data_IF_244594904202
#
_entry.id   IF_244594904202
#
_cell.length_a   1.000
_cell.length_b   1.000
_cell.length_c   1.000
_cell.angle_alpha   90.00
_cell.angle_beta   90.00
_cell.angle_gamma   90.00
#
_symmetry.space_group_name_H-M   'P 1'
#
loop_
_entity.id
_entity.type
_entity.pdbx_description
1 polymer ?
#
# COMPACT_ATOMS: atom_id res chain seq x y z
N UNK A 1 -14.49 19.16 -0.01
CA UNK A 1 -13.74 20.27 -0.67
C UNK A 1 -12.48 19.77 -1.24
N UNK A 2 -12.15 19.48 -2.43
CA UNK A 2 -10.61 18.85 -2.86
C UNK A 2 -9.60 19.62 -2.76
N UNK A 3 -9.95 20.74 -2.09
CA UNK A 3 -8.57 21.71 -2.16
C UNK A 3 -8.53 22.62 -3.57
N UNK A 4 -7.33 23.40 -4.00
CA UNK A 4 -7.17 24.06 -4.94
C UNK A 4 -6.51 22.93 -5.97
N UNK A 5 -6.84 23.23 -7.56
CA UNK A 5 -5.78 22.77 -8.12
C UNK A 5 -4.12 22.67 -8.18
N UNK A 6 -3.06 21.37 -8.43
CA UNK A 6 -1.88 21.51 -8.57
C UNK A 6 -1.75 22.43 -9.72
N UNK A 7 -1.09 23.76 -9.57
CA UNK A 7 -0.38 24.05 -10.96
C UNK A 7 1.42 23.97 -11.33
N UNK A 8 1.57 23.63 -12.28
CA UNK A 8 3.00 23.04 -12.69
C UNK A 8 3.49 22.08 -12.20
N UNK A 9 4.79 22.14 -11.88
CA UNK A 9 5.66 20.58 -11.96
C UNK A 9 5.09 19.89 -10.37
N UNK A 10 4.19 19.02 -10.31
CA UNK A 10 3.56 18.27 -8.75
C UNK A 10 4.46 17.46 -8.28
N UNK A 11 5.46 16.99 -8.72
CA UNK A 11 6.47 16.07 -8.08
C UNK A 11 7.63 16.79 -7.43
N UNK A 12 7.65 18.44 -7.64
CA UNK A 12 8.41 19.09 -7.24
C UNK A 12 7.56 19.82 -5.78
N UNK A 13 6.63 19.51 -6.22
CA UNK A 13 5.80 20.49 -5.21
C UNK A 13 5.10 19.40 -3.87
N UNK A 14 5.34 17.99 -4.48
CA UNK A 14 4.41 16.96 -3.37
C UNK A 14 4.90 17.31 -1.64
N UNK A 15 4.01 17.52 -0.90
CA UNK A 15 4.04 17.28 0.61
C UNK A 15 3.37 16.63 0.91
N UNK A 16 2.41 15.60 0.52
CA UNK A 16 1.50 14.19 0.60
C UNK A 16 2.06 13.31 0.10
N UNK A 17 2.46 12.12 0.79
CA UNK A 17 2.65 11.29 -0.23
C UNK A 17 1.80 10.00 0.37
N UNK A 18 1.00 9.02 -0.70
CA UNK A 18 0.47 8.11 -0.45
C UNK A 18 1.79 7.03 -0.60
N UNK A 19 0.98 5.96 0.80
CA UNK A 19 2.14 4.78 0.80
C UNK A 19 2.35 4.04 -0.51
N UNK A 20 3.68 3.83 -1.06
CA UNK A 20 4.49 3.02 -2.12
C UNK A 20 4.11 1.73 -2.12
N UNK A 21 3.87 1.44 -0.71
CA UNK A 21 4.20 -0.19 -0.19
C UNK A 21 3.05 -0.73 0.30
N UNK A 22 2.38 -1.70 0.29
CA UNK A 22 1.32 -2.32 0.54
C UNK A 22 1.35 -2.61 1.75
N UNK A 23 1.77 -3.01 2.45
CA UNK A 23 1.48 -3.11 4.27
C UNK A 23 1.35 -1.90 4.67
N UNK A 24 1.88 -0.55 4.38
CA UNK A 24 1.44 0.72 4.22
C UNK A 24 0.36 1.05 4.18
N UNK A 25 0.10 1.06 3.10
CA UNK A 25 -1.52 0.99 2.25
C UNK A 25 -2.45 0.31 3.29
N UNK A 26 -2.08 -0.94 3.58
CA UNK A 26 -2.99 -1.45 4.32
C UNK A 26 -3.32 -1.04 5.51
N UNK A 27 -2.31 -0.74 6.55
CA UNK A 27 -2.27 -0.13 7.54
C UNK A 27 -2.82 1.17 8.05
N UNK A 28 -2.84 2.19 6.48
CA UNK A 28 -3.36 3.26 6.11
C UNK A 28 -4.79 3.45 6.27
N UNK A 29 -5.38 2.49 5.51
CA UNK A 29 -6.88 1.61 4.88
C UNK A 29 -7.40 1.41 6.39
N UNK A 30 -6.87 0.28 7.66
CA UNK A 30 -7.22 -0.20 8.73
C UNK A 30 -7.91 1.10 9.61
N UNK A 31 -6.81 2.02 9.19
CA UNK A 31 -7.07 3.31 10.53
C UNK A 31 -8.05 4.28 9.82
N UNK A 32 -8.56 4.20 8.54
CA UNK A 32 -9.58 5.02 7.90
C UNK A 32 -11.06 4.96 8.64
N UNK A 33 -11.54 5.96 9.69
CA UNK A 33 -13.34 5.95 9.64
C UNK A 33 -13.59 5.83 8.65
N UNK A 34 -13.55 7.20 7.71
CA UNK A 34 -14.07 7.12 6.55
C UNK A 34 -14.03 5.70 5.78
N UNK A 35 -13.20 4.51 5.41
CA UNK A 35 -13.31 3.53 4.72
C UNK A 35 -14.24 2.59 5.85
N UNK A 36 -14.15 2.77 7.06
CA UNK A 36 -15.29 2.36 7.91
C UNK A 36 -16.39 2.10 7.49
N UNK A 37 -16.68 3.59 7.62
CA UNK A 37 -17.84 3.59 7.70
C UNK A 37 -18.85 3.64 5.80
N UNK A 38 -17.84 3.79 4.90
CA UNK A 38 -18.22 3.77 3.78
C UNK A 38 -18.80 2.27 3.32
N UNK A 39 -17.19 1.28 3.74
CA UNK A 39 -17.59 -0.11 3.13
C UNK A 39 -18.32 -0.95 3.85
N UNK A 40 -18.62 -0.38 5.22
CA UNK A 40 -19.00 -1.47 6.48
C UNK A 40 -17.93 -1.56 7.24
N UNK A 41 -18.45 -1.98 8.85
CA UNK A 41 -17.50 -2.49 9.76
C UNK A 41 -16.71 -3.70 9.09
N UNK A 42 -17.71 -4.87 9.22
CA UNK A 42 -17.67 -6.50 8.93
C UNK A 42 -16.91 -6.59 7.65
N UNK A 43 -17.48 -5.89 6.22
CA UNK A 43 -16.66 -6.15 4.99
C UNK A 43 -15.12 -5.70 4.85
N UNK A 44 -14.61 -4.39 5.54
CA UNK A 44 -13.70 -3.93 5.95
C UNK A 44 -12.46 -4.66 6.63
N UNK A 45 -13.02 -5.51 7.70
CA UNK A 45 -12.36 -6.99 8.30
C UNK A 45 -12.06 -7.88 7.72
N UNK A 46 -12.89 -8.17 6.85
CA UNK A 46 -12.64 -9.38 6.30
C UNK A 46 -11.79 -9.05 4.71
N UNK A 47 -11.78 -7.77 4.36
CA UNK A 47 -10.93 -7.64 3.06
C UNK A 47 -9.57 -7.43 3.73
N UNK A 48 -9.34 -7.02 5.25
CA UNK A 48 -8.02 -6.53 5.91
C UNK A 48 -7.00 -7.70 5.60
N UNK A 49 -7.81 -8.69 6.18
CA UNK A 49 -7.64 -10.09 6.88
C UNK A 49 -6.96 -10.86 5.46
N UNK A 50 -7.78 -10.77 4.26
CA UNK A 50 -7.57 -11.78 3.14
C UNK A 50 -6.47 -10.50 2.37
N UNK A 51 -5.79 -9.52 2.34
CA UNK A 51 -5.17 -8.84 1.80
C UNK A 51 -3.53 -9.08 2.99
N UNK A 52 -3.97 -8.99 4.35
CA UNK A 52 -2.99 -9.63 5.31
C UNK A 52 -2.14 -10.66 4.54
N UNK A 53 -2.89 -11.89 4.54
CA UNK A 53 -2.78 -13.32 4.07
C UNK A 53 -1.72 -13.33 2.85
N UNK A 54 -2.40 -12.47 1.86
CA UNK A 54 -1.84 -12.23 0.37
C UNK A 54 -0.39 -11.85 0.34
N UNK A 55 -0.60 -10.61 1.43
CA UNK A 55 0.86 -10.05 1.33
C UNK A 55 1.78 -10.50 2.03
N UNK A 56 1.43 -11.94 3.27
CA UNK A 56 2.44 -13.02 3.29
C UNK A 56 3.11 -13.64 2.19
N UNK A 57 2.17 -14.05 2.10
CA UNK A 57 2.67 -14.74 0.66
C UNK A 57 3.03 -14.59 -0.34
N UNK A 58 3.13 -13.20 -0.81
CA UNK A 58 3.87 -12.40 -1.63
C UNK A 58 5.57 -12.30 -0.99
N UNK A 59 5.34 -11.66 0.76
CA UNK A 59 6.41 -11.35 0.54
C UNK A 59 7.26 -12.98 1.55
N UNK A 60 7.02 -14.14 1.29
CA UNK A 60 7.85 -15.37 1.50
C UNK A 60 8.33 -16.08 0.47
N UNK A 61 7.93 -15.20 -1.12
CA UNK A 61 8.76 -16.03 -2.43
C UNK A 61 9.94 -14.88 -2.12
N UNK A 62 10.89 -16.16 -2.77
CA UNK A 62 12.52 -14.64 -2.72
C UNK A 62 12.55 -14.80 -4.53
N UNK A 63 12.39 -13.72 -4.66
CA UNK A 63 12.16 -12.86 -6.54
C UNK A 63 13.62 -12.98 -7.15
N UNK A 64 12.98 -13.54 -8.49
CA UNK A 64 14.35 -13.77 -9.53
C UNK A 64 15.41 -12.25 -9.26
N UNK A 65 14.77 -10.81 -9.03
CA UNK A 65 16.29 -9.84 -8.71
C UNK A 65 17.08 -10.51 -7.67
N UNK A 66 16.43 -10.95 -6.53
CA UNK A 66 17.28 -11.75 -5.30
C UNK A 66 18.28 -12.56 -6.22
N UNK A 67 17.61 -13.64 -6.50
CA UNK A 67 18.68 -15.08 -7.25
C UNK A 67 19.67 -14.23 -8.00
N UNK A 68 19.27 -13.25 -9.02
CA UNK A 68 20.07 -12.97 -9.92
C UNK A 68 21.33 -12.44 -9.14
N UNK A 69 20.59 -11.53 -7.96
CA UNK A 69 21.99 -10.72 -7.10
C UNK A 69 22.66 -11.13 -6.44
N UNK A 70 22.10 -12.03 -5.74
CA UNK A 70 23.13 -13.00 -4.34
C UNK A 70 23.60 -14.60 -5.45
N UNK A 71 23.24 -15.04 -6.19
CA UNK A 71 23.55 -16.12 -6.36
C UNK A 71 24.53 -16.20 -7.92
N UNK A 72 24.59 -15.06 -9.40
CA UNK A 72 24.84 -14.86 -10.07
C UNK A 72 26.34 -13.97 -9.92
N UNK A 73 26.69 -13.30 -9.01
CA UNK A 73 27.43 -12.74 -8.31
C UNK A 73 28.85 -13.71 -7.18
N UNK A 74 28.70 -14.41 -7.08
CA UNK A 74 29.48 -15.55 -6.57
C UNK A 74 30.67 -15.86 -7.69
#
# INVERSE_FOLDING_TARGET
DPGAPVEGNGYAQATSLLPTDWLSALTALERSSWARDTLGHEFLGVYLAVKRAEYRQFMAEVGEQDWRWCLTQA
#
